data_IF_295965967271
#
_entry.id   IF_295965967271
#
_cell.length_a   1.000
_cell.length_b   1.000
_cell.length_c   1.000
_cell.angle_alpha   90.00
_cell.angle_beta   90.00
_cell.angle_gamma   90.00
#
_symmetry.space_group_name_H-M   'P 1'
#
loop_
_entity.id
_entity.type
_entity.pdbx_description
1 polymer ?
#
# COMPACT_ATOMS: atom_id res chain seq x y z
N UNK A 1 5.43 5.28 -22.65
CA UNK A 1 5.51 4.51 -21.38
C UNK A 1 4.38 4.16 -20.49
N UNK A 2 3.08 3.82 -21.21
CA UNK A 2 2.16 2.62 -20.46
C UNK A 2 2.62 1.44 -21.72
N UNK A 3 2.28 0.42 -21.21
CA UNK A 3 2.80 -0.49 -21.84
C UNK A 3 1.97 -2.14 -20.51
N UNK A 4 1.44 -3.19 -21.49
CA UNK A 4 1.24 -4.17 -20.88
C UNK A 4 1.97 -4.69 -19.68
N UNK A 5 3.11 -4.61 -19.53
CA UNK A 5 3.83 -4.91 -18.49
C UNK A 5 3.32 -3.90 -17.78
N UNK A 6 3.89 -2.51 -17.81
CA UNK A 6 3.74 -1.68 -16.57
C UNK A 6 1.82 -1.91 -16.28
N UNK A 7 1.37 -2.11 -16.65
CA UNK A 7 0.00 -2.14 -16.18
C UNK A 7 -0.15 -3.69 -15.23
N UNK A 8 0.49 -4.73 -15.53
CA UNK A 8 0.27 -6.12 -15.01
C UNK A 8 1.20 -5.74 -13.53
N UNK A 9 2.31 -5.16 -13.57
CA UNK A 9 3.32 -5.02 -12.25
C UNK A 9 2.59 -3.91 -11.71
N UNK A 10 1.61 -2.90 -12.22
CA UNK A 10 0.79 -1.94 -11.09
C UNK A 10 -0.09 -3.04 -10.36
N UNK A 11 -1.05 -4.02 -11.41
CA UNK A 11 -2.00 -4.53 -10.67
C UNK A 11 -1.21 -5.67 -9.60
N UNK A 12 -0.25 -6.37 -10.00
CA UNK A 12 0.58 -7.27 -9.14
C UNK A 12 0.97 -6.61 -7.96
N UNK A 13 1.35 -5.65 -7.96
CA UNK A 13 1.97 -4.59 -6.80
C UNK A 13 0.55 -4.02 -6.10
N UNK A 14 -0.29 -3.64 -6.53
CA UNK A 14 -1.59 -3.28 -5.86
C UNK A 14 -2.28 -4.62 -5.13
N UNK A 15 -2.00 -5.81 -5.45
CA UNK A 15 -2.42 -6.85 -4.91
C UNK A 15 -1.90 -6.96 -3.95
N UNK A 16 -0.40 -7.31 -4.08
CA UNK A 16 0.77 -7.27 -2.80
C UNK A 16 0.20 -6.11 -2.01
N UNK A 17 0.50 -4.84 -2.27
CA UNK A 17 0.49 -3.72 -1.17
C UNK A 17 -1.26 -4.32 0.07
N UNK A 18 -2.00 -4.61 -0.90
CA UNK A 18 -2.89 -4.84 -0.11
C UNK A 18 -3.20 -6.52 0.49
N UNK A 19 -2.96 -7.73 0.33
CA UNK A 19 -2.55 -8.68 0.96
C UNK A 19 -1.27 -8.64 1.94
N UNK A 20 -0.22 -8.03 1.78
CA UNK A 20 1.07 -7.79 2.82
C UNK A 20 0.34 -6.72 3.84
N UNK A 21 -0.15 -5.74 3.37
CA UNK A 21 -1.31 -4.56 4.20
C UNK A 21 -1.94 -5.16 5.61
N UNK A 22 -3.15 -5.86 4.83
CA UNK A 22 -3.58 -6.69 5.61
C UNK A 22 -3.45 -7.68 6.70
N UNK A 23 -2.10 -8.81 6.26
CA UNK A 23 -1.49 -9.76 6.80
C UNK A 23 -0.39 -9.01 8.04
N UNK A 24 0.15 -7.47 8.02
CA UNK A 24 1.10 -6.99 8.58
C UNK A 24 -0.66 -6.10 9.93
N UNK A 25 -0.83 -5.87 9.09
CA UNK A 25 -1.98 -4.98 10.11
C UNK A 25 -2.51 -5.70 11.40
N UNK A 26 -2.90 -6.64 10.48
CA UNK A 26 -3.74 -7.77 11.86
C UNK A 26 -3.17 -7.67 13.25
N UNK A 27 -1.81 -8.36 13.25
CA UNK A 27 -1.21 -8.86 13.95
C UNK A 27 -0.35 -7.66 14.82
N UNK A 28 0.10 -6.88 14.44
CA UNK A 28 0.34 -5.39 14.69
C UNK A 28 -0.65 -4.61 15.35
N UNK A 29 -2.19 -4.38 14.80
CA UNK A 29 -2.96 -3.20 15.70
C UNK A 29 -4.04 -3.65 15.71
N UNK A 30 -4.38 -5.24 15.34
CA UNK A 30 -5.91 -5.95 15.82
C UNK A 30 -6.07 -6.03 17.32
N UNK A 31 -5.48 -5.80 17.78
CA UNK A 31 -5.48 -5.73 19.21
C UNK A 31 -6.06 -5.01 19.90
N UNK A 32 -5.00 -4.15 19.91
CA UNK A 32 -5.22 -2.30 19.84
C UNK A 32 -6.34 -1.97 19.53
N UNK A 33 -7.09 -2.05 18.38
CA UNK A 33 -8.37 -1.83 17.77
C UNK A 33 -9.42 -2.83 18.86
N UNK A 34 -9.45 -3.94 18.91
CA UNK A 34 -10.47 -4.84 19.69
C UNK A 34 -10.31 -4.38 21.04
N UNK A 35 -9.78 -3.72 21.50
CA UNK A 35 -9.57 -3.23 23.26
C UNK A 35 -10.41 -1.98 23.39
N UNK A 36 -9.90 -1.07 21.89
CA UNK A 36 -10.47 0.38 22.42
C UNK A 36 -11.18 1.05 21.12
N UNK A 37 -12.28 -0.31 20.47
CA UNK A 37 -13.09 0.07 19.57
C UNK A 37 -14.37 0.90 20.51
N UNK A 38 -14.62 0.53 21.44
CA UNK A 38 -15.78 1.55 22.27
C UNK A 38 -15.45 2.74 22.62
N UNK A 39 -14.34 2.96 23.03
CA UNK A 39 -13.94 3.99 23.52
C UNK A 39 -13.18 5.77 22.75
N UNK A 40 -14.01 5.30 21.20
CA UNK A 40 -13.24 6.49 20.21
C UNK A 40 -14.31 7.17 20.57
N UNK A 41 -13.86 8.57 20.76
CA UNK A 41 -15.39 9.50 20.36
C UNK A 41 -14.61 10.56 19.52
N UNK A 42 -15.31 11.51 18.74
CA UNK A 42 -15.50 12.06 17.34
C UNK A 42 -14.78 11.50 16.33
N UNK A 43 -14.91 10.24 16.11
CA UNK A 43 -14.52 9.00 14.97
C UNK A 43 -15.92 8.91 14.13
N UNK A 44 -15.25 9.28 12.76
CA UNK A 44 -16.36 8.84 12.01
C UNK A 44 -16.75 6.96 12.14
N UNK A 45 -17.89 6.80 12.26
CA UNK A 45 -18.61 5.53 12.54
C UNK A 45 -19.40 5.13 11.27
N UNK A 46 -19.91 5.69 10.78
CA UNK A 46 -19.69 5.58 9.21
C UNK A 46 -19.40 4.36 8.37
N UNK A 47 -19.33 3.55 7.45
CA UNK A 47 -18.20 2.94 7.14
C UNK A 47 -17.64 3.97 5.81
N UNK A 48 -16.54 3.70 5.40
CA UNK A 48 -15.30 3.62 4.89
C UNK A 48 -15.86 3.93 3.49
N UNK A 49 -16.09 4.59 2.67
CA UNK A 49 -16.33 4.96 0.95
C UNK A 49 -15.17 3.87 0.56
N UNK A 50 -15.02 2.34 0.26
CA UNK A 50 -14.36 1.43 0.20
C UNK A 50 -13.87 1.96 -1.58
N UNK A 51 -14.63 2.03 -2.42
CA UNK A 51 -14.43 2.42 -3.60
C UNK A 51 -13.02 3.33 -3.73
N UNK A 52 -13.00 4.31 -2.94
CA UNK A 52 -11.67 5.70 -2.70
C UNK A 52 -10.15 5.00 -2.37
N UNK A 53 -10.89 3.64 -1.35
CA UNK A 53 -9.53 2.99 -0.83
C UNK A 53 -8.51 2.39 -1.99
N UNK A 54 -9.39 1.50 -2.68
CA UNK A 54 -9.02 0.66 -4.14
C UNK A 54 -8.16 2.01 -5.13
N UNK A 55 -9.13 3.08 -5.56
CA UNK A 55 -8.40 4.10 -6.38
C UNK A 55 -7.17 4.43 -5.82
N UNK A 56 -7.00 4.67 -4.37
CA UNK A 56 -6.15 5.27 -3.71
C UNK A 56 -4.78 4.35 -3.71
N UNK A 57 -4.93 3.42 -3.40
CA UNK A 57 -4.56 1.83 -3.53
C UNK A 57 -3.35 1.59 -5.09
N UNK A 58 -4.51 1.95 -5.96
CA UNK A 58 -4.44 1.63 -7.37
C UNK A 58 -3.01 2.81 -8.14
N UNK A 59 -2.97 4.10 -7.59
CA UNK A 59 -2.67 5.06 -7.75
C UNK A 59 -1.51 5.31 -6.65
N UNK A 60 -1.07 4.49 -5.94
CA UNK A 60 0.04 4.05 -4.81
C UNK A 60 0.81 2.89 -5.45
N UNK A 61 -0.01 2.07 -6.01
CA UNK A 61 0.62 0.79 -7.03
C UNK A 61 1.48 1.34 -8.09
N UNK A 62 0.83 2.37 -8.73
CA UNK A 62 1.21 2.43 -10.26
C UNK A 62 2.26 3.65 -9.92
N UNK A 63 2.34 4.61 -8.97
CA UNK A 63 3.33 5.24 -8.27
C UNK A 63 4.73 4.55 -7.71
N UNK A 64 4.74 3.68 -7.29
CA UNK A 64 5.92 2.56 -6.90
C UNK A 64 6.41 2.10 -8.09
N UNK A 65 5.57 1.47 -8.72
CA UNK A 65 6.02 0.80 -10.22
C UNK A 65 6.99 2.00 -10.94
N UNK A 66 6.07 3.56 -11.09
CA UNK A 66 6.65 4.39 -11.89
C UNK A 66 8.56 4.47 -11.60
N UNK A 67 8.71 4.69 -10.17
CA UNK A 67 9.64 5.04 -9.35
C UNK A 67 10.82 4.18 -9.35
N UNK A 68 9.90 2.86 -9.09
CA UNK A 68 11.31 1.37 -9.39
C UNK A 68 11.69 1.74 -10.67
N UNK A 69 11.04 1.89 -11.60
CA UNK A 69 10.87 2.16 -12.75
C UNK A 69 12.43 2.70 -13.70
N UNK A 70 12.32 3.96 -13.08
CA UNK A 70 13.06 4.94 -13.04
C UNK A 70 14.57 4.75 -12.52
N UNK A 71 14.25 4.41 -11.10
CA UNK A 71 15.94 3.68 -10.92
C UNK A 71 16.39 2.66 -11.79
N UNK A 72 15.63 2.14 -12.39
CA UNK A 72 16.31 1.04 -13.51
C UNK A 72 16.49 -0.23 -12.39
N UNK A 73 15.47 -0.77 -11.56
CA UNK A 73 15.35 -1.91 -10.92
C UNK A 73 15.15 -2.95 -11.46
N UNK A 74 16.55 -4.09 -11.40
CA UNK A 74 16.77 -5.37 -12.41
C UNK A 74 16.18 -6.80 -11.34
N UNK A 75 16.58 -6.12 -9.74
CA UNK A 75 16.66 -6.98 -9.07
C UNK A 75 15.77 -7.11 -7.96
N UNK A 76 15.33 -8.25 -7.24
CA UNK A 76 14.36 -8.03 -6.35
C UNK A 76 15.04 -7.47 -5.29
N UNK A 77 16.20 -7.52 -4.37
CA UNK A 77 17.18 -7.33 -3.77
C UNK A 77 16.82 -5.51 -3.97
N UNK A 78 17.12 -4.85 -5.26
CA UNK A 78 16.76 -3.33 -5.76
C UNK A 78 15.88 -3.00 -5.14
N UNK A 79 14.55 -3.70 -5.89
CA UNK A 79 13.35 -3.50 -5.26
C UNK A 79 12.68 -3.43 -4.06
N UNK A 80 12.92 -4.17 -3.35
CA UNK A 80 13.27 -3.77 -1.57
C UNK A 80 13.47 -2.70 -1.23
N UNK A 81 15.12 -2.56 -1.35
CA UNK A 81 15.72 -1.80 -0.84
C UNK A 81 15.45 -0.15 -1.67
N UNK A 82 14.53 -0.27 -2.67
CA UNK A 82 14.40 0.88 -3.31
C UNK A 82 12.19 1.22 -2.71
N UNK A 83 11.82 0.06 -2.50
CA UNK A 83 10.32 0.02 -2.09
C UNK A 83 10.79 0.44 -0.68
N UNK A 84 11.67 0.16 0.53
CA UNK A 84 11.74 0.33 1.77
C UNK A 84 12.17 1.69 2.06
N UNK A 85 13.05 2.61 1.46
CA UNK A 85 13.23 3.78 0.81
C UNK A 85 11.66 4.88 0.46
N UNK A 86 10.96 4.52 -0.12
CA UNK A 86 9.85 5.34 -0.91
C UNK A 86 8.89 4.88 0.30
N UNK A 87 8.61 3.99 0.98
CA UNK A 87 8.00 3.62 2.12
C UNK A 87 8.12 4.51 3.35
N UNK A 88 9.54 5.10 3.25
CA UNK A 88 9.57 5.69 4.46
C UNK A 88 9.55 7.23 4.39
N UNK A 89 10.08 7.24 3.04
CA UNK A 89 9.47 8.79 2.35
C UNK A 89 7.83 9.45 2.99
N UNK A 90 6.91 8.42 2.52
CA UNK A 90 5.13 8.32 2.67
C UNK A 90 4.93 8.44 3.61
N UNK A 91 5.83 7.62 4.47
CA UNK A 91 4.95 7.52 6.15
C UNK A 91 5.87 8.66 7.04
N UNK A 92 6.75 9.56 6.39
CA UNK A 92 6.76 11.02 7.24
C UNK A 92 6.00 11.70 6.96
#
# INVERSE_FOLDING_TARGET
MINKNCILATLGTFATMFVLGFIIYQPVLGGFFAANAGTATGVIKENPVFWQIVVGQLCGAGLLVTVLSWKGVESAADGFKGGAVFGLLLSL
#
